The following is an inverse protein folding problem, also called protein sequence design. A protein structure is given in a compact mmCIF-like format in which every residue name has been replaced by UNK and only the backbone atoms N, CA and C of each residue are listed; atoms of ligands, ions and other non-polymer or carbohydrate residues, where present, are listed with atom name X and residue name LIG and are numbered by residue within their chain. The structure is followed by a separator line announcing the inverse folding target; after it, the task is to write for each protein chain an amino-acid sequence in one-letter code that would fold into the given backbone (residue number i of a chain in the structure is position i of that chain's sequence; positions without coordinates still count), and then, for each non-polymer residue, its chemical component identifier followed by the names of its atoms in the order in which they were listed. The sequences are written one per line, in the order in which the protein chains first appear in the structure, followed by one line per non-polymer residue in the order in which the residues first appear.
data_IF_374539777184
#
_entry.id   IF_374539777184
#
_cell.length_a   1.000
_cell.length_b   1.000
_cell.length_c   1.000
_cell.angle_alpha   90.00
_cell.angle_beta   90.00
_cell.angle_gamma   90.00
#
_symmetry.space_group_name_H-M   'P 1'
#
loop_
_entity.id
_entity.type
_entity.pdbx_description
1 polymer ?
#
# COMPACT_ATOMS: atom_id res chain seq x y z
N UNK A 1 17.19 -23.82 17.51
CA UNK A 1 17.88 -24.40 16.57
C UNK A 1 18.27 -24.00 15.62
N UNK A 2 17.59 -23.04 15.07
CA UNK A 2 18.22 -21.67 13.51
C UNK A 2 18.95 -20.82 14.06
N UNK A 3 19.01 -20.13 14.90
CA UNK A 3 19.67 -19.21 15.45
C UNK A 3 21.18 -19.97 15.72
N UNK A 4 21.53 -21.20 15.96
CA UNK A 4 22.70 -22.13 16.21
C UNK A 4 23.68 -22.26 15.09
N UNK A 5 22.43 -22.51 14.29
CA UNK A 5 22.41 -22.37 12.46
C UNK A 5 23.24 -21.11 11.72
N UNK A 6 23.11 -20.39 12.19
CA UNK A 6 23.33 -19.56 11.25
C UNK A 6 24.89 -18.38 12.44
N UNK A 7 24.94 -18.55 13.58
CA UNK A 7 25.88 -18.61 14.35
C UNK A 7 27.23 -19.07 13.59
N UNK A 8 26.82 -20.99 13.67
CA UNK A 8 28.26 -21.54 12.62
C UNK A 8 28.43 -21.07 11.79
N UNK A 9 27.39 -20.49 10.59
CA UNK A 9 27.80 -20.56 9.48
C UNK A 9 28.56 -18.69 9.20
N UNK A 10 28.00 -18.25 10.25
CA UNK A 10 28.67 -16.67 10.42
C UNK A 10 30.22 -17.01 10.66
N UNK A 11 30.54 -18.19 11.68
CA UNK A 11 31.62 -18.07 12.26
C UNK A 11 32.71 -19.29 11.26
N UNK A 12 31.82 -19.32 10.41
CA UNK A 12 32.75 -19.85 8.75
C UNK A 12 33.14 -19.54 8.28
N UNK A 13 32.43 -18.13 7.64
CA UNK A 13 32.43 -17.14 6.94
C UNK A 13 33.74 -16.29 7.83
N UNK A 14 33.97 -15.92 9.01
CA UNK A 14 34.81 -15.53 9.59
C UNK A 14 36.43 -16.13 9.69
N UNK A 15 36.19 -17.50 9.88
CA UNK A 15 37.54 -18.43 9.74
C UNK A 15 37.96 -18.11 8.41
N UNK A 16 36.82 -18.68 7.43
CA UNK A 16 37.78 -18.40 6.15
C UNK A 16 38.35 -16.68 5.76
N UNK A 17 37.51 -15.61 6.14
CA UNK A 17 38.23 -14.69 6.34
C UNK A 17 39.77 -14.23 6.80
N UNK A 18 39.36 -15.06 8.16
CA UNK A 18 40.83 -14.41 8.47
C UNK A 18 41.72 -15.46 7.91
N UNK A 19 41.48 -16.15 6.94
CA UNK A 19 42.66 -17.29 6.83
C UNK A 19 42.76 -16.49 5.31
N UNK A 20 42.29 -15.65 4.71
CA UNK A 20 42.18 -15.13 3.83
C UNK A 20 42.98 -13.42 3.95
N UNK A 21 43.13 -13.05 5.30
CA UNK A 21 43.94 -11.93 5.77
C UNK A 21 45.05 -12.37 6.42
N UNK A 22 45.04 -13.66 7.15
CA UNK A 22 45.82 -13.52 8.01
C UNK A 22 47.19 -15.00 7.31
N UNK A 23 46.69 -15.99 6.33
CA UNK A 23 47.04 -17.04 6.26
C UNK A 23 46.96 -18.20 6.99
N UNK A 24 47.58 -18.84 7.24
CA UNK A 24 47.05 -20.51 7.39
C UNK A 24 47.87 -20.35 8.85
N UNK A 25 49.08 -19.47 9.31
CA UNK A 25 49.37 -19.27 10.46
C UNK A 25 49.04 -18.38 11.71
N UNK A 26 47.98 -18.12 11.29
CA UNK A 26 46.93 -17.27 12.45
C UNK A 26 47.73 -16.24 12.85
N UNK A 27 48.74 -15.86 12.64
CA UNK A 27 49.79 -14.62 13.42
C UNK A 27 49.21 -13.33 13.23
N UNK A 28 48.61 -12.58 14.02
CA UNK A 28 47.90 -11.91 14.12
C UNK A 28 49.37 -10.59 14.18
N UNK A 29 49.50 -10.18 13.09
CA UNK A 29 50.59 -8.89 12.79
C UNK A 29 49.92 -8.05 12.28
N UNK A 30 49.11 -7.35 13.20
CA UNK A 30 48.37 -6.50 12.89
C UNK A 30 48.79 -5.14 12.54
N UNK A 31 49.50 -5.34 12.07
CA UNK A 31 50.99 -3.85 11.30
C UNK A 31 51.12 -3.61 10.13
N UNK A 32 51.65 -5.17 9.50
CA UNK A 32 52.51 -5.63 8.05
C UNK A 32 51.53 -5.14 6.93
N UNK A 33 50.23 -5.48 7.02
CA UNK A 33 49.30 -5.40 5.75
C UNK A 33 48.91 -3.46 5.53
N UNK A 34 48.49 -3.36 6.76
CA UNK A 34 48.09 -1.71 7.23
C UNK A 34 49.13 -0.95 6.97
N UNK A 35 50.23 -1.17 7.34
CA UNK A 35 51.99 -0.50 6.92
C UNK A 35 51.62 -0.68 5.75
N UNK A 36 51.87 -1.91 4.91
CA UNK A 36 51.83 -1.98 3.51
C UNK A 36 50.94 -0.77 2.42
N UNK A 37 49.90 -1.00 3.05
CA UNK A 37 48.77 -0.30 1.89
C UNK A 37 48.68 0.97 2.38
N UNK A 38 49.15 1.43 3.91
CA UNK A 38 49.54 3.12 3.61
C UNK A 38 50.75 3.23 2.76
N UNK A 39 52.19 2.34 2.51
CA UNK A 39 53.29 2.76 1.94
C UNK A 39 52.78 2.48 0.29
N UNK A 40 51.97 1.60 0.39
CA UNK A 40 51.17 1.32 -1.50
C UNK A 40 50.53 2.48 -1.25
N UNK A 41 49.76 3.08 -0.69
CA UNK A 41 48.89 4.32 -0.87
C UNK A 41 49.60 5.45 -1.29
N UNK A 42 51.09 5.98 -0.06
CA UNK A 42 51.48 7.13 -0.13
C UNK A 42 52.39 6.87 -1.52
N UNK A 43 52.73 5.74 -1.87
CA UNK A 43 53.77 5.40 -2.96
C UNK A 43 53.06 5.68 -4.44
N UNK A 44 51.68 5.25 -4.09
CA UNK A 44 50.79 5.38 -5.17
C UNK A 44 50.30 6.97 -5.40
N UNK A 45 50.48 7.61 -4.16
CA UNK A 45 49.54 9.03 -4.07
C UNK A 45 51.08 10.06 -4.28
N UNK A 46 52.15 9.51 -4.50
CA UNK A 46 53.07 10.42 -5.43
C UNK A 46 53.76 10.46 -6.78
N UNK A 47 53.18 8.63 -7.31
CA UNK A 47 53.06 8.51 -8.95
C UNK A 47 52.11 9.30 -9.30
N UNK A 48 51.04 8.92 -8.67
CA UNK A 48 49.71 9.60 -8.84
C UNK A 48 49.53 10.77 -9.34
N UNK A 49 50.64 11.75 -8.54
CA UNK A 49 50.89 13.47 -8.26
C UNK A 49 52.18 13.61 -9.60
N UNK A 50 53.10 13.11 -10.37
CA UNK A 50 53.63 13.35 -10.58
C UNK A 50 53.38 12.63 -12.50
N UNK A 51 52.42 11.91 -12.36
CA UNK A 51 51.85 11.36 -13.56
C UNK A 51 50.70 11.36 -13.84
N UNK A 52 50.20 12.50 -14.49
CA UNK A 52 48.54 12.29 -14.48
C UNK A 52 48.03 11.37 -15.57
N UNK A 53 48.59 10.54 -16.09
CA UNK A 53 48.11 9.76 -16.84
C UNK A 53 48.04 8.47 -16.00
N UNK A 54 48.60 8.67 -14.98
CA UNK A 54 48.19 7.27 -13.46
C UNK A 54 47.01 7.54 -12.61
N UNK A 55 46.76 9.09 -12.38
CA UNK A 55 45.20 9.55 -12.03
C UNK A 55 44.79 9.60 -13.15
N UNK A 56 44.41 9.26 -14.18
CA UNK A 56 43.21 8.93 -15.32
C UNK A 56 43.14 8.03 -15.39
N UNK A 57 43.82 6.81 -15.14
CA UNK A 57 44.14 5.52 -15.20
C UNK A 57 42.95 4.92 -13.82
N UNK A 58 43.58 5.53 -12.84
CA UNK A 58 42.83 5.41 -11.39
C UNK A 58 41.18 5.37 -11.47
N UNK A 59 40.76 6.75 -12.16
CA UNK A 59 39.63 7.00 -12.16
C UNK A 59 38.67 6.10 -13.54
N UNK A 60 39.43 6.22 -14.68
CA UNK A 60 39.29 5.18 -15.18
C UNK A 60 39.18 3.65 -14.93
N UNK A 61 39.30 3.17 -13.99
CA UNK A 61 39.91 1.53 -13.38
C UNK A 61 38.48 1.43 -12.31
N UNK A 62 37.81 2.53 -11.74
CA UNK A 62 36.41 2.89 -11.29
C UNK A 62 35.40 3.04 -11.76
N UNK A 63 35.65 3.69 -12.79
CA UNK A 63 34.83 3.54 -13.98
C UNK A 63 34.35 2.44 -14.75
N UNK A 64 35.56 1.31 -15.27
CA UNK A 64 35.75 0.65 -15.99
C UNK A 64 34.83 -0.68 -15.18
N UNK A 65 34.84 -1.08 -13.58
CA UNK A 65 34.23 -1.62 -12.73
C UNK A 65 33.23 -1.05 -12.68
N UNK A 66 32.38 0.07 -12.92
CA UNK A 66 30.78 0.35 -13.27
C UNK A 66 30.40 -0.20 -14.27
N UNK A 67 31.42 -0.33 -15.19
CA UNK A 67 30.79 -0.83 -16.82
C UNK A 67 31.15 -2.19 -17.04
N UNK A 68 32.10 -3.36 -16.07
CA UNK A 68 31.92 -4.62 -16.13
C UNK A 68 30.96 -5.48 -15.02
N UNK A 69 30.22 -4.82 -14.13
CA UNK A 69 28.73 -5.20 -14.22
C UNK A 69 27.93 -5.36 -14.86
N UNK A 70 27.83 -6.84 -15.55
CA UNK A 70 26.87 -7.36 -16.31
C UNK A 70 25.36 -6.58 -16.30
N UNK A 71 24.54 -6.39 -15.01
CA UNK A 71 23.23 -5.88 -14.21
C UNK A 71 23.19 -3.91 -15.14
N UNK A 72 24.42 -3.61 -15.36
CA UNK A 72 24.30 -2.50 -16.02
C UNK A 72 24.36 -1.73 -17.33
N UNK A 73 25.05 -2.99 -17.71
CA UNK A 73 25.24 -3.07 -19.47
C UNK A 73 23.50 -3.42 -20.08
N UNK A 74 23.20 -4.43 -19.32
CA UNK A 74 21.90 -5.24 -19.69
C UNK A 74 21.35 -4.49 -19.34
N UNK A 75 20.33 -3.54 -18.53
CA UNK A 75 19.68 -2.40 -18.30
C UNK A 75 19.74 -1.47 -19.15
N UNK A 76 21.28 -0.83 -20.03
CA UNK A 76 20.90 0.37 -20.48
C UNK A 76 20.87 -0.26 -21.86
N UNK A 77 21.68 -1.29 -22.57
CA UNK A 77 21.48 -1.42 -24.15
C UNK A 77 20.69 -2.59 -24.16
N UNK A 78 18.97 -2.09 -24.34
CA UNK A 78 18.39 -2.78 -24.64
C UNK A 78 17.97 -2.44 -26.14
N UNK A 79 18.29 -3.62 -27.28
CA UNK A 79 18.83 -3.30 -28.84
C UNK A 79 17.88 -2.49 -29.16
N UNK A 80 17.55 -1.30 -30.03
CA UNK A 80 16.24 -0.76 -30.67
C UNK A 80 15.28 -1.77 -31.56
N UNK A 81 15.99 -3.00 -32.03
CA UNK A 81 15.21 -3.85 -32.40
C UNK A 81 14.25 -4.69 -31.67
N UNK A 82 14.96 -4.41 -30.80
CA UNK A 82 14.03 -5.60 -29.61
C UNK A 82 13.04 -4.75 -28.73
N UNK A 83 13.30 -3.09 -28.77
CA UNK A 83 12.17 -2.09 -28.40
C UNK A 83 11.25 -2.80 -29.27
N UNK A 84 11.23 -2.90 -30.82
CA UNK A 84 10.20 -2.64 -31.40
C UNK A 84 9.48 -4.29 -31.28
N UNK A 85 10.00 -5.25 -31.27
CA UNK A 85 9.41 -6.00 -30.78
C UNK A 85 8.20 -6.22 -29.58
N UNK A 86 9.00 -5.63 -28.41
CA UNK A 86 8.22 -5.88 -27.26
C UNK A 86 6.88 -4.77 -27.30
N UNK A 87 6.90 -3.60 -27.97
CA UNK A 87 5.99 -2.47 -28.19
C UNK A 87 5.12 -3.35 -28.91
N UNK A 88 5.30 -4.32 -30.04
CA UNK A 88 4.30 -5.00 -30.83
C UNK A 88 3.58 -6.32 -29.60
N UNK A 89 4.34 -7.18 -29.37
CA UNK A 89 4.19 -7.44 -28.14
C UNK A 89 3.30 -7.44 -27.03
N UNK A 90 3.30 -6.16 -26.56
CA UNK A 90 2.96 -5.69 -25.35
C UNK A 90 1.51 -4.69 -26.05
N UNK A 91 1.48 -4.53 -27.45
CA UNK A 91 0.91 -3.82 -28.20
C UNK A 91 -1.14 -3.96 -27.36
N UNK A 92 -1.34 -4.98 -27.34
CA UNK A 92 -3.10 -5.67 -26.99
C UNK A 92 -3.05 -5.10 -24.96
N UNK A 93 -1.48 -5.28 -24.27
CA UNK A 93 -1.86 -5.10 -23.18
C UNK A 93 -1.82 -3.56 -22.77
N UNK A 94 -0.67 -2.48 -23.56
CA UNK A 94 -0.70 -1.22 -23.70
C UNK A 94 -2.28 -0.75 -24.16
N UNK A 95 -2.96 -1.19 -25.09
CA UNK A 95 -4.46 -0.84 -25.57
C UNK A 95 -5.14 -1.06 -24.31
N UNK A 96 -5.20 -2.32 -23.72
CA UNK A 96 -6.13 -2.95 -22.52
C UNK A 96 -6.58 -1.95 -21.52
N UNK A 97 -4.68 -1.42 -21.24
CA UNK A 97 -4.94 -0.78 -19.93
C UNK A 97 -5.12 0.59 -20.43
N UNK A 98 -4.50 1.31 -21.40
CA UNK A 98 -5.56 2.76 -21.90
C UNK A 98 -7.20 2.86 -21.69
N UNK A 99 -8.09 1.69 -22.39
CA UNK A 99 -9.38 1.49 -22.14
C UNK A 99 -9.54 1.30 -20.65
N UNK A 100 -8.88 1.17 -20.06
CA UNK A 100 -9.20 0.72 -18.69
C UNK A 100 -8.73 2.20 -18.11
N UNK A 101 -8.00 2.86 -18.52
CA UNK A 101 -7.38 4.10 -17.86
C UNK A 101 -8.68 4.92 -17.95
N UNK A 102 -9.31 5.26 -19.50
CA UNK A 102 -9.83 5.93 -19.75
C UNK A 102 -11.28 6.06 -18.71
N UNK A 103 -11.62 4.48 -18.64
CA UNK A 103 -12.70 4.09 -17.94
C UNK A 103 -12.49 5.00 -16.40
N UNK A 104 -11.67 4.82 -15.98
CA UNK A 104 -11.29 5.50 -14.57
C UNK A 104 -11.22 6.59 -14.89
N UNK A 105 -10.84 7.22 -15.92
CA UNK A 105 -10.80 8.96 -16.09
C UNK A 105 -12.09 9.64 -15.86
N UNK A 106 -13.34 8.99 -16.66
CA UNK A 106 -14.54 8.99 -16.63
C UNK A 106 -15.32 8.94 -15.35
N UNK A 107 -14.82 8.25 -14.75
CA UNK A 107 -15.19 7.66 -13.19
C UNK A 107 -14.36 9.13 -12.15
N UNK A 108 -13.40 9.82 -12.43
CA UNK A 108 -12.69 10.36 -11.71
C UNK A 108 -13.94 11.57 -10.67
N UNK A 109 -14.72 11.99 -11.80
CA UNK A 109 -15.85 13.12 -11.79
C UNK A 109 -16.65 12.77 -10.90
N UNK A 110 -17.15 11.47 -10.65
CA UNK A 110 -17.95 11.31 -9.95
C UNK A 110 -17.78 11.01 -8.42
N UNK A 111 -16.46 11.14 -8.20
CA UNK A 111 -15.86 10.77 -6.86
C UNK A 111 -16.29 12.49 -6.32
N UNK A 112 -15.97 13.14 -7.03
CA UNK A 112 -16.50 14.51 -7.04
C UNK A 112 -17.58 15.16 -6.44
N UNK A 113 -18.38 13.69 -7.38
CA UNK A 113 -19.82 14.47 -7.17
C UNK A 113 -20.59 14.97 -5.65
N UNK A 114 -21.15 15.96 -5.55
CA UNK A 114 -21.40 16.42 -4.31
C UNK A 114 -22.67 15.33 -3.23
N UNK A 115 -23.05 14.47 -3.81
CA UNK A 115 -23.85 13.40 -3.46
C UNK A 115 -23.12 12.31 -3.12
N UNK A 116 -21.82 11.79 -3.68
CA UNK A 116 -21.22 10.78 -2.63
C UNK A 116 -20.27 11.29 -1.58
N UNK A 117 -20.15 12.48 -1.70
CA UNK A 117 -18.94 13.18 -0.34
C UNK A 117 -19.74 13.07 0.80
N UNK A 118 -20.87 13.32 0.74
CA UNK A 118 -22.07 13.53 1.66
C UNK A 118 -22.46 11.92 2.87
N UNK A 119 -22.02 10.71 1.93
CA UNK A 119 -22.23 9.46 2.03
C UNK A 119 -21.80 8.98 2.82
N UNK A 120 -20.50 9.42 2.22
CA UNK A 120 -18.99 8.12 2.75
C UNK A 120 -17.78 8.97 4.06
N UNK A 121 -18.78 9.86 4.41
CA UNK A 121 -17.43 10.34 5.59
C UNK A 121 -17.39 9.56 6.58
N UNK A 122 -16.26 8.44 6.58
CA UNK A 122 -15.81 8.04 7.76
C UNK A 122 -14.56 9.28 8.19
N UNK A 123 -15.16 9.42 9.17
CA UNK A 123 -13.87 10.21 9.97
C UNK A 123 -13.27 10.36 10.38
N UNK A 124 -12.38 11.11 8.79
CA UNK A 124 -10.93 11.36 8.65
C UNK A 124 -11.01 12.73 8.62
N UNK A 125 -10.54 13.93 9.61
CA UNK A 125 -9.78 15.17 9.56
C UNK A 125 -9.48 15.72 7.89
N UNK A 126 -10.66 16.73 7.96
CA UNK A 126 -10.21 18.24 7.65
C UNK A 126 -11.38 18.42 7.13
N UNK A 127 -11.81 19.39 7.90
CA UNK A 127 -12.57 20.82 7.53
C UNK A 127 -12.41 21.67 6.19
N UNK A 128 -13.45 20.80 5.50
CA UNK A 128 -13.64 21.67 4.01
C UNK A 128 -15.25 21.22 3.99
N UNK A 129 -16.23 22.05 4.00
CA UNK A 129 -17.48 22.23 3.46
C UNK A 129 -17.97 21.07 2.37
N UNK A 130 -19.05 20.43 2.35
CA UNK A 130 -20.42 20.60 2.03
C UNK A 130 -21.77 20.02 2.20
N UNK A 131 -22.69 21.15 3.20
CA UNK A 131 -23.82 20.93 4.09
C UNK A 131 -25.00 20.14 4.01
N UNK A 132 -25.13 19.72 2.27
CA UNK A 132 -25.81 19.09 2.09
C UNK A 132 -26.34 17.32 2.20
N UNK A 133 -25.96 17.12 2.92
CA UNK A 133 -26.02 15.27 3.18
C UNK A 133 -26.26 15.20 4.67
N UNK A 134 -25.76 16.04 5.42
CA UNK A 134 -25.78 16.00 6.88
C UNK A 134 -27.32 16.52 7.48
N UNK A 135 -27.69 17.59 6.54
CA UNK A 135 -28.68 17.79 6.37
C UNK A 135 -30.27 16.55 5.93
N UNK A 136 -29.53 15.89 4.93
CA UNK A 136 -30.87 14.87 5.00
C UNK A 136 -30.81 13.99 5.68
N UNK A 137 -29.50 13.46 6.51
CA UNK A 137 -29.56 12.56 7.52
C UNK A 137 -29.84 13.09 8.42
N UNK A 138 -29.89 14.10 9.20
CA UNK A 138 -30.76 14.49 10.22
C UNK A 138 -32.18 14.77 10.13
N UNK A 139 -33.02 14.97 8.74
CA UNK A 139 -34.52 14.77 8.20
C UNK A 139 -34.96 13.64 8.26
N UNK A 140 -34.38 12.49 7.91
CA UNK A 140 -34.15 10.85 7.57
C UNK A 140 -34.46 10.53 9.22
N UNK A 141 -33.46 10.90 10.27
CA UNK A 141 -33.19 10.35 11.41
C UNK A 141 -34.98 10.71 12.43
N UNK A 142 -34.86 12.38 12.18
CA UNK A 142 -36.32 12.84 12.44
C UNK A 142 -37.56 12.24 12.00
N UNK A 143 -37.95 11.89 10.53
CA UNK A 143 -38.44 11.16 10.18
C UNK A 143 -38.72 9.39 10.64
N UNK A 144 -37.96 8.97 10.69
CA UNK A 144 -37.78 8.28 11.24
C UNK A 144 -38.35 7.72 12.49
N UNK A 145 -37.97 8.75 13.89
CA UNK A 145 -38.49 8.93 15.15
C UNK A 145 -39.66 8.63 14.79
N UNK A 146 -40.44 10.12 14.09
CA UNK A 146 -42.20 9.98 14.08
C UNK A 146 -42.64 8.64 13.61
N UNK A 147 -42.56 8.26 12.54
CA UNK A 147 -42.60 6.82 11.81
C UNK A 147 -42.34 6.05 13.40
N UNK A 148 -41.53 5.75 14.17
CA UNK A 148 -41.99 4.55 14.82
C UNK A 148 -42.97 5.16 16.12
N UNK A 149 -43.35 6.13 16.41
CA UNK A 149 -44.28 6.77 17.93
C UNK A 149 -45.67 6.78 16.27
N UNK A 150 -45.58 7.27 15.50
CA UNK A 150 -46.91 6.60 14.44
C UNK A 150 -47.01 5.12 14.31
N UNK A 151 -46.27 4.23 14.39
CA UNK A 151 -46.16 2.54 14.60
C UNK A 151 -47.07 2.73 15.98
N UNK A 152 -46.71 2.94 16.96
CA UNK A 152 -47.14 2.34 17.72
C UNK A 152 -48.06 2.82 18.80
N UNK A 153 -48.60 4.38 18.23
CA UNK A 153 -49.83 4.79 17.88
C UNK A 153 -51.29 4.17 17.01
N UNK A 154 -50.24 3.63 15.99
CA UNK A 154 -51.32 2.88 15.14
C UNK A 154 -51.35 1.43 15.66
N UNK A 155 -50.70 1.19 16.50
CA UNK A 155 -50.82 -0.52 17.07
C UNK A 155 -52.04 -0.30 18.05
N UNK A 156 -51.50 0.60 19.03
CA UNK A 156 -52.26 0.93 20.46
C UNK A 156 -54.19 1.05 20.08
N UNK A 157 -53.95 1.96 19.13
CA UNK A 157 -55.85 2.46 18.46
C UNK A 157 -56.20 1.00 17.97
N UNK A 158 -55.48 0.57 16.81
CA UNK A 158 -56.20 -0.17 16.76
C UNK A 158 -56.49 -1.69 17.28
N UNK A 159 -55.53 -1.78 18.52
CA UNK A 159 -56.27 -2.52 19.49
C UNK A 159 -57.52 -2.29 20.47
N UNK A 160 -57.50 -1.43 20.63
CA UNK A 160 -58.45 -0.48 21.93
C UNK A 160 -59.82 -0.68 20.83
N UNK A 161 -59.50 -0.37 19.53
CA UNK A 161 -60.73 -0.45 19.03
C UNK A 161 -61.00 -1.73 18.67
N UNK A 162 -60.25 -3.11 18.32
CA UNK A 162 -60.93 -4.32 18.48
C UNK A 162 -61.12 -4.84 19.60
N UNK A 163 -60.67 -4.24 20.78
CA UNK A 163 -61.07 -4.60 22.24
C UNK A 163 -63.19 -4.39 22.20
N UNK A 164 -62.95 -2.78 22.01
CA UNK A 164 -64.55 -2.41 22.07
C UNK A 164 -65.26 -3.23 20.77
N UNK A 165 -64.95 -3.28 19.69
CA UNK A 165 -65.98 -4.00 18.86
C UNK A 165 -65.78 -5.62 19.29
N UNK A 166 -65.13 -6.30 20.01
CA UNK A 166 -65.52 -7.66 20.87
C UNK A 166 -66.38 -7.45 22.11
N UNK A 167 -66.03 -6.40 22.62
CA UNK A 167 -67.15 -6.05 23.67
C UNK A 167 -68.39 -5.80 23.81
N UNK A 168 -68.66 -4.80 22.41
CA UNK A 168 -69.91 -4.77 21.50
C UNK A 168 -70.23 -6.15 21.19
N UNK A 169 -69.58 -7.21 20.59
CA UNK A 169 -69.80 -8.24 20.07
C UNK A 169 -70.18 -9.49 21.04
N UNK A 170 -69.57 -8.75 22.12
CA UNK A 170 -70.03 -10.01 23.57
C UNK A 170 -71.13 -9.84 24.40
N UNK A 171 -71.88 -8.22 23.91
CA UNK A 171 -72.82 -7.98 24.51
C UNK A 171 -74.15 -7.90 23.83
N UNK A 172 -73.87 -7.43 22.81
CA UNK A 172 -75.22 -7.82 21.18
C UNK A 172 -76.08 -8.97 21.65
N UNK A 173 -75.16 -10.49 21.51
CA UNK A 173 -75.62 -11.29 21.63
C UNK A 173 -76.44 -11.71 22.75
N UNK A 174 -75.68 -11.31 23.87
CA UNK A 174 -76.52 -11.15 25.07
C UNK A 174 -77.71 -11.19 25.06
N UNK A 175 -77.17 -9.36 24.68
CA UNK A 175 -79.21 -8.38 24.95
C UNK A 175 -79.80 -8.76 23.79
N UNK A 176 -79.78 -10.02 22.65
CA UNK A 176 -80.86 -10.54 22.20
C UNK A 176 -81.43 -11.45 22.77
N UNK A 177 -80.09 -12.23 23.00
CA UNK A 177 -80.83 -13.85 23.60
C UNK A 177 -81.63 -13.71 25.08
N UNK A 178 -81.86 -12.39 25.75
CA UNK A 178 -82.58 -11.50 26.86
C UNK A 178 -84.07 -11.26 26.59
N UNK A 179 -83.85 -10.68 25.11
CA UNK A 179 -84.96 -9.97 24.47
C UNK A 179 -85.99 -11.02 23.86
N UNK A 180 -85.62 -12.13 23.41
CA UNK A 180 -86.15 -13.67 22.41
C UNK A 180 -86.53 -14.01 23.74
#
# INVERSE_FOLDING_TARGET
MAAVTDVQRLQARVEELERWVYGPDGSRGSRKVADGLVKVQVALGNIASKRERVKILYKKIEDLIKYLDPEYIDRIAIPDASKLQFILAEEQFTLSQVALLEQVEALVPMLDSAHIKGCCRVRILLQESLPAVPEQAARLQHLAQIHIQQQDQCVEITEESKALLEEYNKTTPVLTLTWD
#
